data_IF_200801163623
#
_entry.id   IF_200801163623
#
_cell.length_a   1.000
_cell.length_b   1.000
_cell.length_c   1.000
_cell.angle_alpha   90.00
_cell.angle_beta   90.00
_cell.angle_gamma   90.00
#
_symmetry.space_group_name_H-M   'P 1'
#
loop_
_entity.id
_entity.type
_entity.pdbx_description
1 polymer ?
#
# COMPACT_ATOMS: atom_id res chain seq x y z
N UNK A 1 31.81 -22.87 19.52
CA UNK A 1 31.10 -21.92 19.92
C UNK A 1 30.29 -21.00 19.24
N UNK A 2 29.31 -21.22 18.54
CA UNK A 2 28.81 -20.33 17.34
C UNK A 2 27.95 -18.99 18.24
N UNK A 3 28.91 -18.46 17.37
CA UNK A 3 28.20 -16.90 17.99
C UNK A 3 27.02 -16.39 16.91
N UNK A 4 25.27 -16.64 17.97
CA UNK A 4 24.83 -15.79 17.18
C UNK A 4 24.90 -14.73 16.75
N UNK A 5 25.36 -14.24 15.38
CA UNK A 5 25.10 -13.07 14.77
C UNK A 5 23.87 -12.28 14.78
N UNK A 6 23.59 -11.77 15.44
CA UNK A 6 22.58 -10.88 15.27
C UNK A 6 22.16 -10.64 13.91
N UNK A 7 20.53 -10.84 13.39
CA UNK A 7 20.07 -10.76 12.40
C UNK A 7 20.35 -9.32 11.70
N UNK A 8 21.55 -8.74 11.18
CA UNK A 8 21.63 -7.11 10.94
C UNK A 8 19.95 -6.83 9.61
N UNK A 9 19.31 -5.94 10.84
CA UNK A 9 17.94 -5.29 10.09
C UNK A 9 18.50 -4.23 8.75
N UNK A 10 17.62 -4.14 7.44
CA UNK A 10 17.72 -3.27 6.61
C UNK A 10 17.68 -2.12 7.06
N UNK A 11 18.39 -1.16 6.84
CA UNK A 11 18.50 0.34 7.26
C UNK A 11 18.43 1.06 5.90
N UNK A 12 18.67 2.25 5.62
CA UNK A 12 19.25 3.58 4.69
C UNK A 12 20.31 2.63 3.93
N UNK A 13 21.32 2.97 4.88
CA UNK A 13 22.92 2.67 3.82
C UNK A 13 22.98 1.15 3.63
N UNK A 14 22.29 0.27 3.67
CA UNK A 14 21.77 -0.87 3.04
C UNK A 14 21.15 -0.41 1.76
N UNK A 15 20.11 -0.32 2.47
CA UNK A 15 19.11 0.00 0.69
C UNK A 15 19.68 1.21 -0.72
N UNK A 16 21.01 2.23 0.41
CA UNK A 16 21.59 2.78 -0.51
C UNK A 16 22.54 2.21 -1.63
N UNK A 17 22.70 1.18 -1.15
CA UNK A 17 23.40 0.25 -1.85
C UNK A 17 22.76 -1.00 -2.70
N UNK A 18 21.62 -0.77 -2.86
CA UNK A 18 20.71 -2.18 -3.49
C UNK A 18 19.93 -1.35 -4.78
N UNK A 19 20.50 -1.78 -5.44
CA UNK A 19 19.52 -1.45 -7.00
C UNK A 19 18.79 -2.61 -7.06
N UNK A 20 17.81 -2.16 -7.70
CA UNK A 20 16.73 -3.62 -8.49
C UNK A 20 16.58 -3.63 -10.10
N UNK A 21 16.76 -4.55 -10.31
CA UNK A 21 16.40 -4.91 -11.96
C UNK A 21 14.84 -5.19 -11.61
N UNK A 22 14.78 -4.92 -13.26
CA UNK A 22 13.31 -4.80 -14.00
C UNK A 22 12.96 -6.07 -13.67
N UNK A 23 13.41 -6.96 -13.84
CA UNK A 23 12.74 -8.42 -13.61
C UNK A 23 12.35 -8.56 -11.33
N UNK A 24 13.38 -8.10 -11.04
CA UNK A 24 13.03 -8.47 -9.71
C UNK A 24 11.94 -7.33 -9.07
N UNK A 25 11.67 -6.59 -10.08
CA UNK A 25 10.64 -5.22 -9.67
C UNK A 25 9.37 -6.20 -9.96
N UNK A 26 9.15 -6.86 -11.51
CA UNK A 26 7.96 -7.48 -11.94
C UNK A 26 7.87 -8.87 -11.17
N UNK A 27 8.86 -10.01 -10.43
CA UNK A 27 8.50 -10.38 -9.46
C UNK A 27 8.07 -10.03 -8.20
N UNK A 28 8.57 -9.46 -7.92
CA UNK A 28 7.96 -8.90 -6.56
C UNK A 28 6.69 -8.15 -6.96
N UNK A 29 6.07 -7.47 -7.71
CA UNK A 29 4.91 -6.80 -8.03
C UNK A 29 3.86 -8.40 -8.47
N UNK A 30 4.30 -9.14 -9.01
CA UNK A 30 3.51 -10.33 -9.45
C UNK A 30 3.14 -11.21 -8.20
N UNK A 31 4.10 -11.19 -6.72
CA UNK A 31 4.15 -12.00 -5.87
C UNK A 31 3.40 -10.86 -4.75
N UNK A 32 3.19 -9.76 -4.62
CA UNK A 32 2.79 -8.80 -3.56
C UNK A 32 1.07 -8.37 -4.53
N UNK A 33 1.06 -9.23 -5.44
CA UNK A 33 -0.51 -8.83 -5.98
C UNK A 33 -0.51 -7.05 -6.33
N UNK A 34 0.61 -6.25 -7.03
CA UNK A 34 0.12 -5.30 -7.25
C UNK A 34 0.10 -5.38 -8.66
N UNK A 35 -0.18 -4.06 -9.54
CA UNK A 35 -0.20 -3.79 -10.98
C UNK A 35 0.78 -3.85 -11.29
N UNK A 36 1.96 -4.91 -12.45
CA UNK A 36 2.53 -4.26 -12.85
C UNK A 36 2.95 -3.25 -14.07
N UNK A 37 1.84 -2.60 -14.13
CA UNK A 37 1.61 -1.69 -14.94
C UNK A 37 2.45 -0.39 -14.91
N UNK A 38 3.18 0.39 -14.00
CA UNK A 38 4.01 0.84 -13.34
C UNK A 38 5.32 0.96 -12.51
N UNK A 39 6.64 0.60 -13.33
CA UNK A 39 7.79 -0.26 -12.08
C UNK A 39 8.07 0.96 -11.13
N UNK A 40 8.04 2.68 -11.86
CA UNK A 40 7.96 3.46 -11.35
C UNK A 40 7.01 3.89 -9.33
N UNK A 41 5.78 3.27 -9.83
CA UNK A 41 5.55 2.94 -8.21
C UNK A 41 5.58 2.10 -7.45
N UNK A 42 5.93 0.69 -8.33
CA UNK A 42 6.22 -0.78 -7.39
C UNK A 42 7.41 -0.56 -7.04
N UNK A 43 8.76 0.19 -7.03
CA UNK A 43 9.95 -0.06 -6.36
C UNK A 43 9.92 0.60 -5.02
N UNK A 44 9.85 1.91 -4.97
CA UNK A 44 9.27 2.44 -3.46
C UNK A 44 8.89 1.87 -2.89
N UNK A 45 7.61 0.75 -3.00
CA UNK A 45 6.94 -0.05 -2.02
C UNK A 45 7.70 -1.34 -1.83
N UNK A 46 8.84 -1.88 -2.64
CA UNK A 46 9.58 -3.12 -1.85
C UNK A 46 10.55 -2.06 -1.05
N UNK A 47 10.84 -1.24 -1.55
CA UNK A 47 11.94 -0.31 -0.54
C UNK A 47 12.09 -0.14 0.51
N UNK A 48 10.05 0.34 0.82
CA UNK A 48 9.57 0.07 1.68
C UNK A 48 9.08 -0.41 2.37
N UNK A 49 8.96 -1.60 2.26
CA UNK A 49 8.60 -2.96 2.67
C UNK A 49 9.86 -3.18 3.21
N UNK A 50 10.91 -3.41 2.32
CA UNK A 50 12.39 -3.75 3.28
C UNK A 50 13.03 -2.68 4.50
N UNK A 51 12.77 -1.53 4.49
CA UNK A 51 13.19 -0.98 5.81
C UNK A 51 11.85 -0.53 6.67
N UNK A 52 10.98 -1.65 6.73
CA UNK A 52 10.21 -2.18 7.52
C UNK A 52 10.17 -3.68 8.08
N UNK A 53 10.46 -4.14 7.06
CA UNK A 53 10.75 -5.96 7.84
C UNK A 53 12.03 -6.46 7.61
N UNK A 54 12.81 -5.98 6.35
CA UNK A 54 14.14 -6.63 5.35
C UNK A 54 14.79 -7.04 6.82
N UNK A 55 15.70 -7.91 5.92
CA UNK A 55 16.98 -8.15 7.04
C UNK A 55 18.06 -8.94 5.71
N UNK A 56 19.23 -8.39 5.81
CA UNK A 56 20.19 -8.92 5.70
C UNK A 56 20.27 -10.71 6.24
N UNK A 57 20.44 -11.10 5.04
CA UNK A 57 20.82 -12.66 5.61
C UNK A 57 21.57 -13.67 4.58
N UNK A 58 22.74 -13.90 5.78
CA UNK A 58 23.84 -14.69 5.71
C UNK A 58 24.26 -15.75 4.73
N UNK A 59 22.94 -16.94 4.81
CA UNK A 59 22.12 -18.58 4.17
C UNK A 59 20.67 -17.97 3.75
N UNK A 60 20.81 -18.26 2.60
CA UNK A 60 19.06 -18.00 1.83
C UNK A 60 18.00 -19.36 3.18
N UNK A 61 16.96 -18.96 3.45
CA UNK A 61 15.87 -19.69 4.09
C UNK A 61 15.95 -20.86 3.26
N UNK A 62 15.24 -22.43 4.36
CA UNK A 62 15.33 -23.58 3.95
C UNK A 62 14.45 -23.99 2.34
N UNK A 63 13.35 -22.68 2.55
CA UNK A 63 12.60 -23.29 1.77
C UNK A 63 12.56 -22.37 0.24
N UNK A 64 14.17 -22.02 0.11
CA UNK A 64 14.93 -21.15 -1.24
C UNK A 64 15.39 -22.84 -1.69
N UNK A 65 15.00 -22.94 -2.86
CA UNK A 65 15.31 -23.50 -4.23
C UNK A 65 15.57 -23.19 -5.21
N UNK A 66 17.36 -22.84 -5.11
CA UNK A 66 17.58 -22.16 -6.74
C UNK A 66 19.01 -22.42 -6.87
N UNK A 67 19.91 -23.34 -7.97
CA UNK A 67 21.20 -23.72 -7.97
C UNK A 67 21.85 -22.49 -8.35
N UNK A 68 21.21 -21.26 -8.56
CA UNK A 68 22.11 -20.16 -9.23
C UNK A 68 22.18 -19.55 -7.51
N UNK A 69 24.17 -19.15 -8.03
CA UNK A 69 24.74 -18.69 -7.35
C UNK A 69 24.72 -16.91 -6.99
N UNK A 70 24.28 -16.19 -5.37
CA UNK A 70 23.99 -15.07 -5.03
C UNK A 70 25.07 -14.75 -4.58
N UNK A 71 25.25 -13.59 -4.58
CA UNK A 71 26.11 -12.71 -3.13
C UNK A 71 25.64 -11.76 -1.97
N UNK A 72 24.45 -12.12 -1.84
CA UNK A 72 23.74 -11.63 -1.01
C UNK A 72 22.33 -12.21 -0.51
N UNK A 73 21.52 -12.04 0.56
CA UNK A 73 20.10 -12.11 0.20
C UNK A 73 19.44 -11.18 1.19
N UNK A 74 18.16 -10.14 0.79
CA UNK A 74 17.70 -9.47 1.91
C UNK A 74 16.07 -10.40 1.98
N UNK A 75 15.66 -10.72 3.46
CA UNK A 75 14.33 -11.43 3.91
C UNK A 75 13.57 -10.04 4.39
N UNK A 76 12.26 -10.53 4.07
CA UNK A 76 11.04 -9.89 4.56
C UNK A 76 9.93 -10.70 4.96
N UNK A 77 10.21 -10.61 6.45
CA UNK A 77 9.46 -12.16 7.46
C UNK A 77 9.80 -13.20 6.99
N UNK A 78 8.83 -14.70 6.84
CA UNK A 78 9.39 -15.74 6.19
C UNK A 78 8.78 -15.43 5.24
N UNK A 79 8.53 -14.31 4.56
CA UNK A 79 7.53 -14.33 3.11
C UNK A 79 8.35 -13.89 1.93
N UNK A 80 8.79 -12.83 1.88
CA UNK A 80 9.64 -12.76 0.26
C UNK A 80 11.23 -12.75 0.54
N UNK A 81 12.28 -13.29 -0.38
CA UNK A 81 13.44 -13.28 -0.11
C UNK A 81 13.86 -12.77 -1.81
N UNK A 82 14.36 -11.29 -1.83
CA UNK A 82 15.34 -10.61 -2.52
C UNK A 82 17.05 -11.39 -2.83
N UNK A 83 17.34 -11.95 -3.88
CA UNK A 83 18.29 -12.23 -4.16
C UNK A 83 19.25 -11.82 -4.91
N UNK A 84 20.26 -10.90 -4.22
CA UNK A 84 21.15 -9.99 -4.58
C UNK A 84 22.57 -10.79 -5.59
N UNK A 85 22.91 -9.55 -6.39
CA UNK A 85 24.64 -10.05 -6.82
C UNK A 85 25.29 -8.83 -7.22
N UNK A 86 26.56 -8.66 -6.95
CA UNK A 86 27.49 -8.09 -7.08
C UNK A 86 27.43 -6.91 -8.24
N UNK A 87 26.86 -5.33 -8.03
CA UNK A 87 26.51 -5.05 -9.11
C UNK A 87 27.65 -4.64 -10.20
N UNK A 88 27.44 -4.85 -11.49
CA UNK A 88 28.75 -4.77 -12.47
C UNK A 88 28.69 -3.10 -12.48
N UNK A 89 27.87 -2.42 -12.33
CA UNK A 89 27.95 -0.81 -12.30
C UNK A 89 28.26 -0.08 -11.33
N UNK A 90 28.75 -0.56 -10.12
CA UNK A 90 28.54 -0.09 -8.99
C UNK A 90 29.23 -0.66 -7.90
N UNK A 91 30.83 -0.08 -7.60
CA UNK A 91 31.85 -0.40 -6.61
C UNK A 91 31.14 -1.18 -4.86
N UNK A 92 30.99 -1.81 -4.90
CA UNK A 92 30.22 -2.53 -3.36
C UNK A 92 28.90 -1.90 -3.30
N UNK A 93 28.29 -2.54 -4.70
CA UNK A 93 26.79 -2.18 -4.42
C UNK A 93 25.97 -3.89 -4.93
N UNK A 94 24.88 -4.01 -4.82
CA UNK A 94 24.37 -5.39 -4.90
C UNK A 94 23.29 -4.75 -6.09
N UNK A 95 22.75 -5.94 -6.84
CA UNK A 95 21.41 -5.57 -7.61
C UNK A 95 20.59 -6.48 -7.16
N UNK A 96 18.97 -6.44 -6.43
CA UNK A 96 18.33 -7.59 -6.55
C UNK A 96 17.92 -7.97 -8.28
N UNK A 97 18.26 -9.47 -8.38
CA UNK A 97 18.20 -9.78 -9.38
C UNK A 97 16.98 -10.54 -9.76
N UNK A 98 15.93 -11.06 -8.50
CA UNK A 98 15.11 -11.58 -8.57
C UNK A 98 14.29 -11.34 -7.07
N UNK A 99 13.01 -11.70 -7.30
CA UNK A 99 12.06 -12.43 -5.88
C UNK A 99 11.26 -13.38 -5.51
N UNK A 100 11.80 -13.99 -4.70
CA UNK A 100 10.89 -15.11 -4.79
C UNK A 100 9.93 -15.16 -3.07
N UNK A 101 8.88 -15.65 -3.61
CA UNK A 101 7.97 -16.17 -2.29
C UNK A 101 8.31 -17.58 -1.55
N UNK A 102 7.92 -17.83 -0.08
CA UNK A 102 7.60 -18.80 0.72
C UNK A 102 6.57 -19.55 0.08
N UNK A 103 6.72 -20.53 -1.03
CA UNK A 103 5.39 -21.62 -0.92
C UNK A 103 4.26 -21.04 -1.91
N UNK A 104 3.16 -21.09 -1.89
CA UNK A 104 1.98 -20.59 -2.60
C UNK A 104 1.70 -19.32 -1.77
N UNK A 105 1.99 -18.69 -1.02
CA UNK A 105 1.83 -17.11 -0.47
C UNK A 105 2.06 -16.16 -1.36
N UNK A 106 1.45 -16.76 -2.66
CA UNK A 106 1.59 -15.39 -3.55
C UNK A 106 0.95 -14.00 -3.87
N UNK A 107 0.68 -13.64 -2.52
CA UNK A 107 0.06 -12.17 -2.51
C UNK A 107 0.25 -11.78 -0.79
N UNK A 108 0.38 -10.34 -0.69
CA UNK A 108 0.72 -9.62 0.05
C UNK A 108 -0.68 -10.14 1.24
N UNK A 109 -1.80 -9.60 0.37
CA UNK A 109 -2.78 -10.26 1.98
C UNK A 109 -2.67 -12.00 2.76
N UNK A 110 -2.10 -12.61 1.42
CA UNK A 110 -2.43 -14.42 2.10
C UNK A 110 -1.04 -14.38 2.96
N UNK A 111 -0.25 -13.59 2.54
CA UNK A 111 1.08 -13.85 3.70
C UNK A 111 0.91 -13.31 4.72
N UNK A 112 -0.01 -12.13 5.19
CA UNK A 112 -0.53 -10.80 5.97
C UNK A 112 -1.10 -12.20 7.43
N UNK A 113 -2.22 -12.82 6.71
CA UNK A 113 -2.97 -14.00 6.77
C UNK A 113 -2.63 -15.17 7.55
N UNK A 114 -1.72 -15.51 6.91
CA UNK A 114 -0.34 -16.55 7.28
C UNK A 114 0.48 -16.02 8.24
N UNK A 115 0.49 -14.76 8.81
CA UNK A 115 1.70 -13.93 9.38
C UNK A 115 2.91 -14.81 9.16
N UNK A 116 3.25 -15.03 7.81
CA UNK A 116 5.04 -14.55 7.35
C UNK A 116 5.12 -13.29 7.05
N UNK A 117 4.32 -12.03 7.35
CA UNK A 117 4.91 -10.82 6.92
C UNK A 117 3.76 -9.89 8.33
N UNK A 118 4.51 -8.93 8.81
CA UNK A 118 2.98 -8.64 9.81
C UNK A 118 2.56 -7.09 9.11
N UNK A 119 3.72 -6.24 8.12
CA UNK A 119 3.33 -5.06 7.42
C UNK A 119 2.46 -5.30 6.54
N UNK A 120 1.09 -4.24 7.25
CA UNK A 120 0.07 -4.53 5.38
C UNK A 120 0.65 -3.52 4.68
N UNK A 121 -0.22 -4.39 3.60
CA UNK A 121 -0.34 -3.98 1.94
C UNK A 121 -0.50 -2.38 1.76
N UNK A 122 0.03 -1.67 0.68
CA UNK A 122 0.05 -0.28 0.85
C UNK A 122 -1.44 -0.12 0.65
N UNK A 123 -2.16 0.80 0.99
CA UNK A 123 -3.37 1.53 0.56
C UNK A 123 -4.23 1.47 -0.84
N UNK A 124 -5.07 1.08 -1.08
CA UNK A 124 -5.06 1.39 -2.55
C UNK A 124 -5.16 3.02 -2.67
N UNK A 125 -5.43 3.81 -3.91
CA UNK A 125 -5.30 5.11 -4.15
C UNK A 125 -6.88 5.97 -3.63
N UNK A 126 -7.11 6.46 -3.29
CA UNK A 126 -8.10 7.02 -2.93
C UNK A 126 -9.28 6.73 -3.74
N UNK A 127 -10.50 6.10 -3.79
CA UNK A 127 -11.75 6.19 -4.55
C UNK A 127 -11.82 7.41 -4.85
N UNK A 128 -12.41 7.69 -6.38
CA UNK A 128 -12.95 8.19 -7.17
C UNK A 128 -14.25 8.94 -6.40
N UNK A 129 -15.01 9.64 -6.00
CA UNK A 129 -15.92 10.30 -4.99
C UNK A 129 -17.54 9.54 -5.81
N UNK A 130 -17.81 9.40 -5.71
CA UNK A 130 -19.54 8.38 -5.53
C UNK A 130 -20.19 9.76 -5.81
N UNK A 131 -21.11 10.04 -6.91
CA UNK A 131 -22.22 11.47 -6.81
C UNK A 131 -23.43 10.52 -6.43
N UNK A 132 -23.71 10.77 -5.20
CA UNK A 132 -24.98 10.27 -5.06
C UNK A 132 -26.16 11.05 -5.68
N UNK A 133 -27.21 10.09 -5.85
CA UNK A 133 -28.72 10.59 -6.37
C UNK A 133 -29.35 11.04 -5.38
N UNK A 134 -29.58 12.25 -5.60
CA UNK A 134 -30.86 12.73 -5.44
C UNK A 134 -32.22 13.14 -5.84
N UNK A 135 -32.96 12.20 -5.10
CA UNK A 135 -35.03 12.01 -5.51
C UNK A 135 -35.25 13.63 -5.55
N UNK A 136 -36.68 13.96 -6.45
CA UNK A 136 -37.25 14.78 -6.75
C UNK A 136 -37.93 15.46 -5.83
N UNK A 137 -38.84 14.48 -5.00
CA UNK A 137 -39.69 14.73 -4.19
C UNK A 137 -38.97 15.61 -3.13
N UNK A 138 -38.28 14.92 -2.30
CA UNK A 138 -37.50 16.04 -1.15
C UNK A 138 -37.39 17.40 -1.64
N UNK A 139 -37.14 17.93 -2.94
CA UNK A 139 -36.74 19.09 -3.72
C UNK A 139 -38.35 20.00 -3.97
N UNK A 140 -39.27 19.24 -4.39
CA UNK A 140 -40.65 19.38 -4.35
C UNK A 140 -41.30 19.98 -2.78
N UNK A 141 -41.03 19.26 -2.07
CA UNK A 141 -41.28 20.14 -0.27
C UNK A 141 -40.32 21.29 -0.07
N UNK A 142 -39.15 21.31 -0.87
CA UNK A 142 -38.45 22.51 -0.06
C UNK A 142 -38.47 23.57 -1.06
N UNK A 143 -38.85 23.20 -2.14
CA UNK A 143 -38.90 24.09 -3.71
C UNK A 143 -40.37 25.08 -2.85
N UNK A 144 -41.67 24.28 -2.26
CA UNK A 144 -42.48 24.99 -2.32
C UNK A 144 -42.53 25.57 -0.97
N UNK A 145 -41.34 25.39 0.18
CA UNK A 145 -41.25 26.48 1.29
C UNK A 145 -40.30 27.60 0.56
N UNK A 146 -39.82 27.20 -0.12
CA UNK A 146 -38.32 28.30 -0.67
C UNK A 146 -39.89 29.70 -1.50
N UNK A 147 -40.64 29.08 -2.11
CA UNK A 147 -41.68 29.77 -2.62
C UNK A 147 -42.68 30.79 -1.32
N UNK A 148 -42.89 30.15 -0.39
CA UNK A 148 -43.52 30.92 0.54
C UNK A 148 -42.75 31.77 1.37
N UNK A 149 -41.80 31.65 1.63
CA UNK A 149 -40.58 32.55 2.13
C UNK A 149 -40.04 33.50 1.46
N UNK A 150 -39.90 34.09 -0.06
CA UNK A 150 -39.07 34.66 -1.36
C UNK A 150 -40.12 34.99 -2.28
N UNK A 151 -41.64 35.17 -2.04
CA UNK A 151 -42.64 35.90 -2.78
C UNK A 151 -42.35 36.45 -3.86
N UNK A 152 -41.81 35.46 -5.09
CA UNK A 152 -41.51 36.15 -6.41
C UNK A 152 -40.89 35.16 -7.32
N UNK A 153 -40.92 34.06 -6.84
CA UNK A 153 -40.41 32.70 -8.05
C UNK A 153 -40.96 31.86 -8.65
N UNK A 154 -41.31 31.77 -9.12
CA UNK A 154 -42.51 30.66 -10.02
C UNK A 154 -41.83 29.25 -9.33
N UNK A 155 -43.17 28.22 -9.05
CA UNK A 155 -43.32 27.35 -8.79
C UNK A 155 -42.33 26.49 -8.94
N UNK A 156 -42.20 25.85 -10.73
CA UNK A 156 -40.98 25.07 -11.08
C UNK A 156 -39.91 25.56 -10.89
N UNK A 157 -39.66 26.97 -10.81
CA UNK A 157 -38.24 27.25 -10.55
C UNK A 157 -37.44 27.07 -9.18
N UNK A 158 -38.34 27.42 -8.13
CA UNK A 158 -38.20 27.17 -7.02
C UNK A 158 -37.69 25.64 -6.73
N UNK A 159 -38.80 25.07 -6.70
CA UNK A 159 -38.27 23.37 -6.80
C UNK A 159 -37.21 23.07 -7.20
N UNK A 160 -36.44 23.30 -9.19
CA UNK A 160 -35.24 23.42 -9.69
C UNK A 160 -34.15 23.83 -8.82
N UNK A 161 -34.54 24.96 -8.44
CA UNK A 161 -33.37 25.76 -7.11
C UNK A 161 -32.90 24.52 -6.20
N UNK A 162 -34.00 24.23 -5.43
CA UNK A 162 -33.89 23.65 -4.14
C UNK A 162 -33.48 22.41 -4.78
N UNK A 163 -33.68 21.65 -5.59
CA UNK A 163 -33.39 20.25 -6.30
C UNK A 163 -31.51 20.29 -6.70
N UNK A 164 -31.39 21.43 -7.46
CA UNK A 164 -29.80 21.74 -7.16
C UNK A 164 -29.38 22.01 -6.14
N UNK A 165 -29.61 23.05 -5.69
CA UNK A 165 -29.36 22.95 -3.69
C UNK A 165 -28.78 22.13 -2.82
N UNK A 166 -30.29 21.42 -2.88
CA UNK A 166 -29.83 19.42 -2.42
C UNK A 166 -28.93 18.44 -3.40
N UNK A 167 -28.36 18.96 -4.58
CA UNK A 167 -27.96 17.97 -5.37
C UNK A 167 -26.30 18.03 -5.03
N UNK A 168 -25.64 19.72 -4.49
CA UNK A 168 -24.80 20.20 -4.25
C UNK A 168 -24.44 19.85 -2.80
N UNK A 169 -25.08 20.10 -1.89
CA UNK A 169 -25.17 19.36 -0.84
C UNK A 169 -25.02 18.13 -0.53
N UNK A 170 -25.92 16.81 -0.71
CA UNK A 170 -25.28 15.92 -1.26
C UNK A 170 -23.84 15.24 -1.41
N UNK A 171 -23.78 16.28 -2.42
CA UNK A 171 -22.10 16.12 -3.37
C UNK A 171 -21.16 16.45 -2.88
N UNK A 172 -21.02 17.56 -2.00
CA UNK A 172 -20.32 17.83 -0.78
C UNK A 172 -20.12 17.48 0.18
N UNK A 173 -21.33 16.95 1.15
CA UNK A 173 -21.48 16.08 2.35
C UNK A 173 -21.03 14.27 1.89
N UNK A 174 -21.20 13.62 0.64
CA UNK A 174 -20.65 12.62 0.33
C UNK A 174 -18.83 12.72 -0.18
N UNK A 175 -18.67 13.66 -0.82
CA UNK A 175 -17.04 14.08 -0.83
C UNK A 175 -16.38 14.01 0.42
N UNK A 176 -16.79 14.54 1.91
CA UNK A 176 -16.69 14.76 3.18
C UNK A 176 -16.47 13.43 3.30
N UNK A 177 -17.65 12.92 3.58
CA UNK A 177 -17.60 11.63 4.16
C UNK A 177 -16.55 10.19 3.81
N UNK A 178 -16.64 10.58 1.96
CA UNK A 178 -15.52 9.54 1.62
C UNK A 178 -14.30 10.03 1.78
N UNK A 179 -13.60 11.24 1.89
CA UNK A 179 -12.39 11.98 2.44
C UNK A 179 -11.92 11.76 3.94
N UNK A 180 -13.19 11.77 4.96
CA UNK A 180 -12.95 11.34 6.38
C UNK A 180 -12.93 9.66 6.01
N UNK A 181 -13.63 8.82 6.06
CA UNK A 181 -13.18 7.64 5.55
C UNK A 181 -12.01 7.11 5.17
N UNK A 182 -11.03 7.79 4.06
CA UNK A 182 -10.56 7.58 3.60
C UNK A 182 -8.81 8.17 4.35
N UNK A 183 -9.34 9.32 5.17
CA UNK A 183 -8.49 9.42 6.08
C UNK A 183 -8.14 8.76 7.69
N UNK A 184 -9.04 8.25 7.83
CA UNK A 184 -9.48 6.92 9.06
C UNK A 184 -8.93 6.06 8.71
N UNK A 185 -8.93 5.42 7.23
CA UNK A 185 -7.82 3.91 6.59
C UNK A 185 -7.09 4.18 6.63
N UNK A 186 -6.11 5.88 5.83
CA UNK A 186 -4.79 6.30 6.67
C UNK A 186 -4.21 6.34 7.91
N UNK A 187 -4.84 6.50 8.68
CA UNK A 187 -4.47 6.56 10.33
C UNK A 187 -4.48 4.60 10.93
N UNK A 188 -5.68 4.18 10.61
CA UNK A 188 -5.55 2.72 10.70
C UNK A 188 -4.59 2.37 10.40
N UNK A 189 -3.93 2.40 9.10
CA UNK A 189 -2.37 1.53 7.90
C UNK A 189 -1.64 1.74 8.87
N UNK A 190 -1.26 3.45 8.89
CA UNK A 190 0.01 4.37 9.46
C UNK A 190 0.37 3.53 10.86
N UNK A 191 -0.65 3.10 11.76
CA UNK A 191 -0.80 2.49 13.12
C UNK A 191 -0.36 1.15 12.99
N UNK A 192 -0.96 0.34 12.18
CA UNK A 192 -0.49 -0.97 11.75
C UNK A 192 0.98 -1.54 11.23
N UNK A 193 1.29 -0.32 10.02
CA UNK A 193 2.57 -0.07 10.18
C UNK A 193 3.67 -0.18 11.16
N UNK A 194 3.38 0.71 12.11
CA UNK A 194 4.19 1.30 13.47
C UNK A 194 4.18 -0.09 13.67
N UNK A 195 3.20 -0.54 14.49
CA UNK A 195 3.08 -2.14 15.52
C UNK A 195 3.90 -3.05 14.34
N UNK A 196 3.98 -3.07 13.24
CA UNK A 196 4.43 -4.53 13.07
C UNK A 196 6.32 -3.92 12.59
N UNK A 197 6.28 -2.58 12.32
CA UNK A 197 8.04 -2.42 12.42
C UNK A 197 8.34 -2.82 14.13
N UNK A 198 7.64 -2.41 15.15
CA UNK A 198 7.61 -2.44 16.35
C UNK A 198 8.29 -3.60 16.82
N UNK A 199 6.99 -4.73 16.35
CA UNK A 199 6.97 -6.37 16.64
C UNK A 199 8.67 -6.83 15.60
N UNK A 200 8.82 -6.04 14.65
CA UNK A 200 9.92 -6.70 13.59
C UNK A 200 11.24 -6.37 14.40
N UNK A 201 11.44 -4.88 15.28
CA UNK A 201 12.67 -4.58 15.75
C UNK A 201 12.65 -5.97 17.10
N UNK A 202 11.56 -5.71 17.93
CA UNK A 202 11.39 -6.30 19.23
C UNK A 202 12.04 -8.15 19.10
N UNK A 203 11.74 -8.62 17.92
CA UNK A 203 11.93 -10.27 17.25
C UNK A 203 13.54 -10.17 17.17
N UNK A 204 14.33 -9.21 16.35
CA UNK A 204 15.22 -9.56 15.51
C UNK A 204 16.50 -8.52 15.82
N UNK A 205 15.98 -7.36 16.45
CA UNK A 205 17.27 -6.29 17.09
C UNK A 205 17.74 -6.57 18.45
#
# INVERSE_FOLDING_TARGET
>A
MSGRRRAQLVDRDVLGRVGFTDHAIERFAERAGLDTAQRRAVEPIARDLLMQEGRVVGTPPAWYRSSNTADGYLQTGDWLLFVCRASRRRASAYDVVTVLCNGDSTTWSRALDRRLIYTPPPLPAAPAPRRRRVGWAGSIVAGLRLRRERGGIGRLEAIRQAHRERRHAASAAGLEADRAAYDAARRRHREARERARERHVRMWG
#
